data_IF_114512943345
#
_entry.id   IF_114512943345
#
_cell.length_a   1.000
_cell.length_b   1.000
_cell.length_c   1.000
_cell.angle_alpha   90.00
_cell.angle_beta   90.00
_cell.angle_gamma   90.00
#
_symmetry.space_group_name_H-M   'P 1'
#
loop_
_entity.id
_entity.type
_entity.pdbx_description
1 polymer ?
#
# COMPACT_ATOMS: atom_id res chain seq x y z
N UNK A 1 15.85 15.93 50.95
CA UNK A 1 16.53 15.22 49.74
C UNK A 1 14.97 15.10 48.72
N UNK A 2 15.26 15.87 47.78
CA UNK A 2 14.24 16.25 46.67
C UNK A 2 14.86 15.83 45.51
N UNK A 3 13.74 14.60 44.58
CA UNK A 3 14.26 14.08 43.38
C UNK A 3 14.17 14.66 42.26
N UNK A 4 15.11 15.74 41.60
CA UNK A 4 15.21 16.36 40.47
C UNK A 4 14.12 16.20 39.25
N UNK A 5 12.88 16.62 38.57
CA UNK A 5 12.13 16.44 37.53
C UNK A 5 13.19 17.11 36.13
N UNK A 6 13.92 15.96 35.51
CA UNK A 6 14.35 16.29 34.21
C UNK A 6 12.78 16.52 33.31
N UNK A 7 13.13 17.92 32.90
CA UNK A 7 12.19 18.80 31.55
C UNK A 7 12.88 17.68 30.47
N UNK A 8 12.77 17.27 29.17
CA UNK A 8 13.30 17.32 28.02
C UNK A 8 12.39 17.77 27.41
N UNK A 9 13.26 19.07 26.81
CA UNK A 9 12.75 19.70 25.84
C UNK A 9 13.09 19.21 24.29
N UNK A 10 12.20 19.27 23.59
CA UNK A 10 12.16 19.74 21.75
C UNK A 10 13.10 18.54 21.03
N UNK A 11 12.03 18.46 19.56
CA UNK A 11 12.71 18.20 18.78
C UNK A 11 12.05 17.99 17.84
N UNK A 12 10.79 18.57 17.06
CA UNK A 12 10.12 18.60 16.01
C UNK A 12 10.44 18.82 15.00
N UNK A 13 10.82 17.69 14.10
CA UNK A 13 11.57 17.58 12.94
C UNK A 13 10.80 17.16 11.91
N UNK A 14 10.45 18.02 11.05
CA UNK A 14 10.08 18.30 10.02
C UNK A 14 9.88 16.51 9.30
N UNK A 15 8.86 16.25 8.48
CA UNK A 15 8.11 15.26 7.75
C UNK A 15 7.78 15.87 6.78
N UNK A 16 8.83 15.94 5.82
CA UNK A 16 8.26 16.45 4.03
C UNK A 16 9.18 15.86 3.01
N UNK A 17 7.92 14.93 1.94
CA UNK A 17 8.78 14.96 0.82
C UNK A 17 9.49 13.33 0.36
N UNK A 18 8.84 11.96 0.54
CA UNK A 18 8.86 11.37 -0.24
C UNK A 18 7.77 10.72 -1.14
N UNK A 19 7.09 11.15 -1.83
CA UNK A 19 5.72 11.14 -2.91
C UNK A 19 5.70 11.26 -4.46
N UNK A 20 7.01 11.20 -4.97
CA UNK A 20 6.97 11.60 -6.31
C UNK A 20 8.29 10.65 -6.72
N UNK A 21 7.83 9.37 -6.83
CA UNK A 21 8.88 8.48 -7.97
C UNK A 21 8.71 6.94 -8.34
N UNK A 22 7.26 6.75 -7.81
CA UNK A 22 6.31 5.43 -8.16
C UNK A 22 5.64 5.28 -9.30
N UNK A 23 5.43 6.01 -10.63
CA UNK A 23 4.69 5.85 -11.59
C UNK A 23 4.88 5.58 -12.59
N UNK A 24 5.87 4.25 -12.77
CA UNK A 24 6.12 4.26 -14.20
C UNK A 24 6.51 2.44 -13.87
N UNK A 25 5.71 1.58 -13.29
CA UNK A 25 6.49 0.14 -13.26
C UNK A 25 4.68 -0.68 -13.40
N UNK A 26 4.06 -0.31 -14.53
CA UNK A 26 3.13 -1.85 -15.17
C UNK A 26 3.64 -2.02 -16.60
N UNK A 27 3.84 -3.14 -16.79
CA UNK A 27 4.03 -4.02 -18.35
C UNK A 27 5.49 -4.34 -18.39
N UNK A 28 6.05 -5.54 -18.32
CA UNK A 28 7.04 -5.57 -19.07
C UNK A 28 7.46 -7.19 -18.43
N UNK A 29 6.05 -8.01 -19.50
CA UNK A 29 6.53 -9.63 -19.82
C UNK A 29 7.36 -9.65 -20.81
N UNK A 30 8.92 -10.58 -20.42
CA UNK A 30 9.23 -10.73 -21.88
C UNK A 30 9.03 -11.61 -22.71
N UNK A 31 9.22 -10.85 -23.97
CA UNK A 31 8.86 -11.83 -25.43
C UNK A 31 10.13 -11.26 -25.95
N UNK A 32 11.06 -11.22 -26.29
CA UNK A 32 12.29 -10.69 -27.29
C UNK A 32 11.49 -10.65 -28.85
N UNK A 33 11.54 -9.21 -29.67
CA UNK A 33 11.43 -9.67 -30.44
C UNK A 33 12.16 -8.90 -31.19
N UNK A 34 12.60 -8.97 -32.54
CA UNK A 34 14.04 -8.24 -33.15
C UNK A 34 13.73 -6.65 -33.56
N UNK A 35 14.18 -5.47 -32.80
CA UNK A 35 14.23 -4.24 -33.20
C UNK A 35 13.68 -3.77 -34.30
N UNK A 36 12.65 -2.85 -34.69
CA UNK A 36 13.00 -2.02 -36.05
C UNK A 36 13.90 -1.24 -36.25
N UNK A 37 14.29 -0.92 -37.37
CA UNK A 37 15.70 -0.18 -37.82
C UNK A 37 15.43 1.04 -37.41
N UNK A 38 16.27 1.92 -37.04
CA UNK A 38 15.30 3.94 -36.94
C UNK A 38 15.42 4.20 -38.15
N UNK A 39 14.32 4.99 -38.48
CA UNK A 39 14.11 5.96 -39.90
C UNK A 39 14.91 6.96 -39.22
N UNK A 40 15.56 8.15 -40.27
CA UNK A 40 15.85 9.11 -39.71
C UNK A 40 15.02 10.42 -40.15
N UNK A 41 15.48 11.99 -39.06
CA UNK A 41 14.99 12.84 -38.74
C UNK A 41 14.30 13.92 -40.60
N UNK A 42 12.78 14.06 -39.47
CA UNK A 42 12.08 14.86 -39.73
C UNK A 42 12.50 16.20 -39.25
N UNK A 43 12.33 17.47 -40.77
CA UNK A 43 12.71 18.83 -40.79
C UNK A 43 12.14 19.36 -39.46
N UNK A 44 12.72 21.06 -39.30
CA UNK A 44 12.04 21.49 -38.34
C UNK A 44 10.69 22.14 -39.18
N UNK A 45 10.42 22.71 -38.27
CA UNK A 45 8.50 23.43 -38.28
C UNK A 45 9.10 25.17 -38.56
N UNK A 46 8.89 25.27 -39.54
CA UNK A 46 9.29 27.02 -39.75
C UNK A 46 7.92 28.06 -39.43
N UNK A 47 7.99 29.40 -38.17
CA UNK A 47 7.31 30.16 -37.85
C UNK A 47 7.07 30.92 -38.85
N UNK A 48 5.51 30.98 -39.50
CA UNK A 48 5.01 31.40 -40.45
C UNK A 48 4.31 32.94 -39.27
N UNK A 49 3.75 34.21 -40.04
CA UNK A 49 3.12 35.29 -39.46
C UNK A 49 1.68 35.35 -39.19
N UNK A 50 1.35 35.88 -37.94
CA UNK A 50 -0.22 35.80 -37.88
C UNK A 50 -0.70 36.88 -38.38
N UNK A 51 -1.86 36.28 -39.21
CA UNK A 51 -2.89 37.84 -39.70
C UNK A 51 -4.44 37.27 -38.82
N UNK A 52 -4.07 38.54 -38.38
CA UNK A 52 -5.45 39.12 -37.80
C UNK A 52 -6.41 39.18 -38.23
N UNK A 53 -7.57 37.93 -38.70
CA UNK A 53 -8.49 38.37 -39.62
C UNK A 53 -10.16 38.75 -38.31
N UNK A 54 -10.76 39.73 -38.47
CA UNK A 54 -11.92 40.13 -37.92
C UNK A 54 -12.82 39.32 -37.98
N UNK A 55 -13.29 38.81 -36.98
CA UNK A 55 -14.71 38.01 -36.83
C UNK A 55 -16.10 38.61 -37.47
N UNK A 56 -16.14 38.06 -38.36
CA UNK A 56 -17.64 38.15 -38.88
C UNK A 56 -19.04 37.68 -38.16
N UNK A 57 -19.79 38.53 -37.39
CA UNK A 57 -20.91 38.16 -36.36
C UNK A 57 -22.25 37.44 -37.10
N UNK A 58 -21.65 35.72 -36.55
CA UNK A 58 -22.70 34.67 -37.10
C UNK A 58 -23.75 35.10 -36.09
N UNK A 59 -24.49 35.31 -36.64
CA UNK A 59 -26.47 35.22 -36.04
C UNK A 59 -26.66 33.95 -34.64
N UNK A 60 -26.59 34.20 -33.51
CA UNK A 60 -26.93 33.04 -32.44
C UNK A 60 -27.74 32.37 -32.63
N UNK A 61 -27.95 30.85 -32.69
CA UNK A 61 -29.23 30.64 -33.04
C UNK A 61 -29.83 30.29 -31.41
N UNK A 62 -31.21 31.13 -31.54
CA UNK A 62 -31.54 31.19 -30.17
C UNK A 62 -32.64 30.13 -29.90
N UNK A 63 -32.08 28.96 -29.96
CA UNK A 63 -32.77 27.41 -29.17
C UNK A 63 -31.72 26.91 -28.22
N UNK A 64 -31.66 27.29 -26.75
CA UNK A 64 -30.94 26.24 -26.80
C UNK A 64 -32.01 25.27 -26.44
N UNK A 65 -30.66 23.78 -26.79
CA UNK A 65 -32.06 22.73 -26.53
C UNK A 65 -31.97 22.38 -25.37
N UNK A 66 -33.33 21.92 -24.41
CA UNK A 66 -33.42 21.55 -23.31
C UNK A 66 -33.05 20.40 -22.89
N UNK A 67 -32.06 20.36 -22.06
CA UNK A 67 -31.04 19.35 -21.64
C UNK A 67 -31.69 18.16 -21.52
N UNK A 68 -32.21 16.86 -22.27
CA UNK A 68 -32.80 15.85 -21.80
C UNK A 68 -32.29 15.52 -20.17
N UNK A 69 -32.38 15.03 -19.78
CA UNK A 69 -32.53 15.02 -17.96
C UNK A 69 -31.62 13.31 -18.62
N UNK A 70 -30.30 13.56 -18.41
CA UNK A 70 -29.46 12.39 -18.26
C UNK A 70 -29.65 11.35 -16.87
N UNK A 71 -30.10 10.89 -17.17
CA UNK A 71 -30.59 9.40 -16.71
C UNK A 71 -29.30 8.60 -15.70
N UNK A 72 -29.03 9.23 -14.84
CA UNK A 72 -28.15 8.79 -14.11
C UNK A 72 -28.27 7.26 -13.77
N UNK A 73 -27.35 6.57 -14.07
CA UNK A 73 -27.23 5.08 -13.61
C UNK A 73 -27.80 4.69 -12.18
N UNK A 74 -28.67 4.07 -11.87
CA UNK A 74 -29.14 3.41 -10.86
C UNK A 74 -27.63 2.26 -10.04
N UNK A 75 -27.20 3.06 -9.00
CA UNK A 75 -26.34 2.23 -8.16
C UNK A 75 -27.19 1.30 -7.09
N UNK A 76 -26.99 0.00 -7.40
CA UNK A 76 -27.45 -1.30 -6.67
C UNK A 76 -26.78 -1.28 -5.08
N UNK A 77 -26.98 -1.65 -4.38
CA UNK A 77 -26.69 -1.95 -2.98
C UNK A 77 -26.95 -3.09 -2.67
N UNK A 78 -25.93 -4.15 -1.98
CA UNK A 78 -25.61 -5.61 -1.79
C UNK A 78 -25.06 -5.35 -0.70
N UNK A 79 -26.42 -6.00 0.47
CA UNK A 79 -25.47 -5.78 1.96
C UNK A 79 -24.58 -7.36 1.98
N UNK A 80 -23.46 -7.17 2.56
CA UNK A 80 -22.61 -8.41 2.67
C UNK A 80 -22.63 -8.74 4.29
N UNK A 81 -23.79 -8.09 4.86
CA UNK A 81 -23.48 -8.15 6.11
C UNK A 81 -22.57 -7.28 7.17
N UNK A 82 -22.77 -7.57 9.07
CA UNK A 82 -22.58 -7.20 10.09
C UNK A 82 -20.93 -7.28 10.48
N UNK A 83 -19.88 -6.58 10.54
CA UNK A 83 -19.24 -7.35 10.92
C UNK A 83 -18.59 -6.56 12.75
N UNK A 84 -18.59 -7.42 13.57
CA UNK A 84 -18.25 -7.19 14.87
C UNK A 84 -16.69 -7.03 15.22
N UNK A 85 -16.34 -5.90 15.86
CA UNK A 85 -14.72 -6.03 16.09
C UNK A 85 -15.11 -5.82 17.56
N UNK A 86 -14.06 -6.65 18.51
CA UNK A 86 -14.64 -6.66 19.98
C UNK A 86 -12.95 -6.53 20.25
N UNK A 87 -12.14 -5.69 21.14
CA UNK A 87 -11.06 -5.88 21.70
C UNK A 87 -10.73 -7.23 22.17
N UNK A 88 -9.40 -8.06 21.96
CA UNK A 88 -9.40 -8.95 22.52
C UNK A 88 -9.94 -10.04 21.78
N UNK A 89 -10.79 -10.38 21.11
CA UNK A 89 -11.46 -11.39 20.20
C UNK A 89 -11.24 -11.15 18.62
N UNK A 90 -11.16 -12.08 18.35
CA UNK A 90 -11.47 -12.16 16.92
C UNK A 90 -12.81 -11.86 15.70
N UNK A 91 -12.65 -11.02 15.11
CA UNK A 91 -13.42 -10.35 14.00
C UNK A 91 -14.48 -11.76 13.79
N UNK A 92 -16.27 -11.29 14.03
CA UNK A 92 -17.21 -12.14 13.38
C UNK A 92 -17.63 -10.84 12.43
N UNK A 93 -18.57 -11.81 11.51
CA UNK A 93 -19.01 -11.66 10.85
C UNK A 93 -20.60 -12.14 10.15
N UNK A 94 -21.57 -11.46 10.74
CA UNK A 94 -23.00 -11.95 10.45
C UNK A 94 -23.27 -11.47 9.31
N UNK A 95 -23.10 -12.62 8.05
CA UNK A 95 -23.12 -12.48 6.35
C UNK A 95 -24.65 -12.80 5.93
N UNK A 96 -24.45 -11.42 5.19
CA UNK A 96 -25.93 -11.47 4.28
C UNK A 96 -25.68 -12.11 2.86
N UNK A 97 -26.87 -12.38 2.24
CA UNK A 97 -27.05 -13.39 0.76
C UNK A 97 -25.94 -13.13 0.16
N UNK A 98 -25.49 -13.81 -0.51
CA UNK A 98 -24.28 -13.92 -1.80
C UNK A 98 -23.10 -13.49 -1.07
N UNK A 99 -22.61 -13.54 0.18
CA UNK A 99 -21.04 -13.71 0.86
C UNK A 99 -21.11 -14.73 1.68
N UNK A 100 -19.84 -15.45 1.54
CA UNK A 100 -19.04 -16.72 2.00
C UNK A 100 -18.05 -16.01 3.41
N UNK A 101 -18.16 -16.43 4.19
CA UNK A 101 -17.19 -16.13 5.72
C UNK A 101 -16.26 -17.58 5.45
N UNK A 102 -14.93 -17.66 5.57
CA UNK A 102 -13.81 -18.44 6.27
C UNK A 102 -13.05 -17.72 7.35
N UNK A 103 -13.11 -18.58 8.53
CA UNK A 103 -12.36 -17.85 9.56
C UNK A 103 -11.20 -18.72 8.76
N UNK A 104 -10.25 -17.76 9.28
CA UNK A 104 -8.50 -17.78 9.03
C UNK A 104 -7.73 -18.12 10.49
N UNK A 105 -6.87 -18.29 10.64
CA UNK A 105 -5.77 -18.16 11.78
C UNK A 105 -5.18 -17.13 11.80
N UNK A 106 -5.04 -16.89 13.06
CA UNK A 106 -4.65 -15.51 13.96
C UNK A 106 -5.45 -14.07 13.76
N UNK A 107 -6.71 -15.01 13.91
CA UNK A 107 -8.11 -14.08 14.31
C UNK A 107 -8.33 -12.77 12.81
N UNK A 108 -8.20 -13.76 11.50
CA UNK A 108 -8.84 -13.08 10.48
C UNK A 108 -10.08 -13.73 9.79
N UNK A 109 -10.52 -13.01 9.14
CA UNK A 109 -11.97 -13.29 8.60
C UNK A 109 -11.32 -13.14 6.65
N UNK A 110 -11.51 -14.31 5.68
CA UNK A 110 -11.81 -14.18 4.59
C UNK A 110 -13.57 -14.19 3.98
N UNK A 111 -13.60 -13.24 3.34
CA UNK A 111 -15.05 -13.05 2.69
C UNK A 111 -15.36 -12.69 1.27
N UNK A 112 -15.57 -13.89 1.23
CA UNK A 112 -15.49 -14.02 -0.53
C UNK A 112 -16.74 -13.57 -0.86
N UNK A 113 -17.48 -12.34 -1.68
CA UNK A 113 -18.65 -11.98 -1.91
C UNK A 113 -18.69 -11.87 -3.52
N UNK A 114 -19.90 -12.84 -4.00
CA UNK A 114 -20.48 -12.47 -5.19
C UNK A 114 -21.53 -11.32 -5.84
N UNK A 115 -21.20 -10.76 -6.88
CA UNK A 115 -21.67 -9.46 -7.08
C UNK A 115 -23.33 -10.19 -8.15
N UNK A 116 -24.20 -9.56 -7.31
CA UNK A 116 -25.46 -10.46 -7.94
C UNK A 116 -25.67 -9.82 -9.22
N UNK A 117 -25.62 -8.43 -9.44
CA UNK A 117 -26.35 -7.80 -10.62
C UNK A 117 -25.31 -7.22 -11.56
N UNK A 118 -24.69 -7.35 -13.00
CA UNK A 118 -23.71 -7.03 -13.69
C UNK A 118 -23.79 -5.73 -14.37
N UNK A 119 -25.25 -5.48 -14.64
CA UNK A 119 -25.93 -4.81 -15.39
C UNK A 119 -25.39 -3.01 -15.49
N UNK A 120 -24.00 -3.33 -14.33
CA UNK A 120 -24.01 -1.84 -13.92
C UNK A 120 -23.15 -1.32 -12.30
N UNK A 121 -22.94 -0.81 -11.84
CA UNK A 121 -22.10 -0.32 -10.63
C UNK A 121 -23.08 -0.82 -9.51
N UNK A 122 -22.44 -1.68 -8.57
CA UNK A 122 -22.90 -2.64 -7.44
C UNK A 122 -22.13 -2.06 -6.60
N UNK A 123 -22.38 -1.95 -5.54
CA UNK A 123 -22.29 -1.22 -3.83
C UNK A 123 -22.00 -2.70 -2.78
N UNK A 124 -21.21 -3.00 -2.61
CA UNK A 124 -21.18 -4.51 -1.47
C UNK A 124 -20.90 -3.46 -0.33
N UNK A 125 -21.98 -3.81 0.23
CA UNK A 125 -22.03 -2.82 2.14
C UNK A 125 -21.91 -3.76 3.23
N UNK A 126 -20.71 -3.64 3.97
CA UNK A 126 -20.57 -4.22 5.35
C UNK A 126 -20.70 -3.20 6.21
N UNK A 127 -21.52 -3.53 7.07
CA UNK A 127 -21.78 -2.69 8.51
C UNK A 127 -20.99 -2.89 9.83
N UNK A 128 -20.57 -2.13 10.09
CA UNK A 128 -19.73 -1.76 11.12
C UNK A 128 -20.58 -1.15 12.15
N UNK A 129 -21.33 -2.06 13.18
CA UNK A 129 -22.38 -1.33 14.04
C UNK A 129 -21.55 -1.15 15.79
N UNK A 130 -21.57 0.10 15.76
CA UNK A 130 -21.22 0.45 16.81
C UNK A 130 -19.31 0.82 16.64
N UNK A 131 -19.45 0.99 15.22
CA UNK A 131 -17.54 1.02 15.27
C UNK A 131 -16.62 2.09 15.07
N UNK A 132 -15.35 1.57 15.97
CA UNK A 132 -14.68 3.03 15.49
C UNK A 132 -14.45 4.13 14.65
N UNK A 133 -13.84 5.17 14.43
CA UNK A 133 -13.36 5.85 13.23
C UNK A 133 -12.96 4.98 12.23
N UNK A 134 -14.08 5.05 11.04
CA UNK A 134 -12.93 4.04 9.63
C UNK A 134 -13.03 5.18 8.71
N UNK A 135 -11.64 4.70 8.54
CA UNK A 135 -10.93 5.87 7.38
C UNK A 135 -10.31 4.97 6.37
N UNK A 136 -10.72 5.55 5.50
CA UNK A 136 -9.76 4.93 4.69
C UNK A 136 -8.50 5.73 3.40
N UNK A 137 -7.28 4.83 4.06
CA UNK A 137 -6.24 6.02 3.17
C UNK A 137 -5.31 5.15 2.40
N UNK A 138 -5.39 5.50 1.07
CA UNK A 138 -4.33 4.80 0.20
C UNK A 138 -4.73 3.69 0.05
N UNK A 139 -5.94 3.35 -0.19
CA UNK A 139 -6.47 1.84 -0.60
C UNK A 139 -6.98 0.96 0.58
N UNK A 140 -6.56 1.12 1.78
CA UNK A 140 -7.11 0.55 3.05
C UNK A 140 -7.88 1.14 3.97
N UNK A 141 -8.72 0.50 4.19
CA UNK A 141 -9.60 0.97 5.46
C UNK A 141 -9.11 0.52 6.66
N UNK A 142 -9.06 1.41 7.66
CA UNK A 142 -8.55 1.37 8.90
C UNK A 142 -9.93 1.34 9.92
N UNK A 143 -10.58 0.34 10.64
CA UNK A 143 -11.56 0.19 11.22
C UNK A 143 -11.54 0.86 12.41
N UNK A 144 -9.92 0.39 13.14
CA UNK A 144 -9.69 1.51 13.68
C UNK A 144 -8.31 0.81 14.90
N UNK A 145 -7.75 1.26 15.38
CA UNK A 145 -6.54 1.69 16.38
C UNK A 145 -7.20 1.01 17.56
N UNK A 146 -7.35 -0.84 18.03
CA UNK A 146 -8.15 -1.13 19.69
C UNK A 146 -6.49 -0.81 20.53
N UNK A 147 -7.72 -0.70 21.62
CA UNK A 147 -6.47 -0.07 22.88
C UNK A 147 -5.02 -1.31 23.13
N UNK A 148 -5.27 -2.57 22.86
CA UNK A 148 -4.92 -3.53 22.36
C UNK A 148 -3.39 -3.46 21.37
N UNK A 149 -3.37 -2.42 20.62
CA UNK A 149 -2.84 -1.80 19.39
C UNK A 149 -3.60 -2.64 18.28
N UNK A 150 -4.55 -3.32 18.13
CA UNK A 150 -5.10 -4.42 16.85
C UNK A 150 -5.62 -3.43 15.96
N UNK A 151 -5.28 -3.98 14.70
CA UNK A 151 -5.79 -3.39 13.60
C UNK A 151 -6.85 -4.14 12.98
N UNK A 152 -7.69 -3.42 12.53
CA UNK A 152 -9.03 -4.24 11.57
C UNK A 152 -8.55 -3.48 10.16
N UNK A 153 -8.13 -3.82 9.88
CA UNK A 153 -7.82 -3.45 8.11
C UNK A 153 -8.65 -3.87 7.08
N UNK A 154 -9.41 -3.59 6.24
CA UNK A 154 -9.67 -4.07 4.89
C UNK A 154 -8.57 -3.77 4.10
N UNK A 155 -7.82 -4.33 3.36
CA UNK A 155 -7.09 -4.14 2.27
C UNK A 155 -8.29 -3.78 0.89
N UNK A 156 -7.88 -3.02 0.09
CA UNK A 156 -9.10 -2.88 -1.36
C UNK A 156 -9.09 -4.21 -2.34
N UNK A 157 -9.95 -4.71 -1.81
CA UNK A 157 -10.65 -6.34 -2.50
C UNK A 157 -9.90 -6.49 -3.17
N UNK A 158 -9.92 -7.94 -4.27
CA UNK A 158 -9.47 -7.98 -5.30
C UNK A 158 -10.66 -8.68 -5.53
N UNK A 159 -10.98 -8.13 -6.75
CA UNK A 159 -12.42 -8.36 -7.53
C UNK A 159 -11.84 -8.46 -8.86
N UNK A 160 -12.39 -9.76 -9.25
CA UNK A 160 -12.37 -10.83 -10.62
C UNK A 160 -13.24 -11.51 -11.02
N UNK A 161 -13.26 -11.59 -12.33
CA UNK A 161 -14.70 -12.19 -12.60
C UNK A 161 -14.15 -13.77 -12.74
N UNK A 162 -14.69 -14.35 -13.57
CA UNK A 162 -14.71 -16.42 -13.50
C UNK A 162 -13.63 -16.53 -14.81
N UNK A 163 -12.96 -15.85 -15.31
CA UNK A 163 -11.32 -16.15 -16.18
C UNK A 163 -10.47 -15.06 -15.31
N UNK A 164 -10.95 -15.21 -14.25
CA UNK A 164 -9.54 -14.06 -13.10
C UNK A 164 -9.11 -12.77 -14.31
N UNK A 165 -9.60 -12.28 -14.32
CA UNK A 165 -9.51 -10.64 -15.16
C UNK A 165 -10.03 -9.39 -14.01
N UNK A 166 -8.93 -8.47 -13.53
CA UNK A 166 -9.42 -7.57 -12.55
C UNK A 166 -10.92 -6.92 -13.44
N UNK A 167 -11.54 -6.62 -12.44
CA UNK A 167 -12.97 -5.56 -12.07
C UNK A 167 -12.63 -4.29 -11.94
N UNK A 168 -12.76 -3.58 -12.30
CA UNK A 168 -12.54 -1.95 -11.62
C UNK A 168 -13.71 -2.21 -10.18
N UNK A 169 -12.95 -1.28 -9.19
CA UNK A 169 -13.46 -1.12 -8.05
C UNK A 169 -13.07 0.15 -7.23
N UNK A 170 -13.73 0.30 -6.05
CA UNK A 170 -13.06 1.92 -5.30
C UNK A 170 -13.43 1.49 -3.74
N UNK A 171 -13.16 1.21 -2.61
CA UNK A 171 -13.33 1.27 -1.55
C UNK A 171 -13.37 2.67 -0.59
N UNK A 172 -14.34 2.49 0.04
CA UNK A 172 -14.70 3.77 0.55
C UNK A 172 -15.31 3.71 1.98
N UNK A 173 -15.86 4.97 2.84
CA UNK A 173 -15.97 4.15 4.20
C UNK A 173 -17.13 5.78 4.08
N UNK A 174 -18.86 4.84 4.76
CA UNK A 174 -20.11 6.15 4.81
C UNK A 174 -21.20 5.76 5.75
N UNK A 175 -21.31 6.28 6.74
CA UNK A 175 -22.48 6.46 7.49
C UNK A 175 -22.11 4.63 8.47
N UNK A 176 -21.27 5.04 8.85
CA UNK A 176 -20.56 3.39 9.64
C UNK A 176 -20.22 2.23 8.97
N UNK A 177 -20.68 2.25 7.61
CA UNK A 177 -20.31 1.22 6.73
C UNK A 177 -18.85 0.96 5.82
N UNK A 178 -18.08 -0.01 5.34
CA UNK A 178 -17.44 -0.10 4.29
C UNK A 178 -18.25 -0.28 3.23
N UNK A 179 -17.65 0.40 2.25
CA UNK A 179 -18.52 0.38 0.97
C UNK A 179 -17.30 -0.30 -0.21
N UNK A 180 -17.71 -0.97 -0.87
CA UNK A 180 -16.89 -1.87 -2.21
C UNK A 180 -17.86 -1.07 -2.81
N UNK A 181 -17.37 -0.38 -4.25
CA UNK A 181 -18.19 -0.11 -5.60
C UNK A 181 -17.68 -0.40 -6.32
N UNK A 182 -17.96 -2.02 -7.01
CA UNK A 182 -17.58 -2.96 -8.28
C UNK A 182 -18.31 -1.80 -9.49
N UNK A 183 -17.31 -1.91 -10.02
CA UNK A 183 -18.08 -1.20 -11.71
C UNK A 183 -17.43 -2.14 -12.84
N UNK A 184 -18.38 -3.20 -13.33
CA UNK A 184 -18.54 -3.91 -14.78
C UNK A 184 -18.23 -3.43 -15.66
N UNK A 185 -17.26 -3.51 -16.85
CA UNK A 185 -17.35 -3.23 -17.83
C UNK A 185 -18.13 -4.38 -19.02
N UNK A 186 -18.86 -3.91 -20.01
CA UNK A 186 -19.71 -4.97 -21.05
C UNK A 186 -18.91 -6.68 -21.06
N UNK A 187 -17.24 -6.15 -21.18
CA UNK A 187 -16.21 -7.95 -21.44
C UNK A 187 -16.57 -8.62 -20.21
N UNK A 188 -17.15 -8.39 -19.08
CA UNK A 188 -17.26 -9.30 -18.03
C UNK A 188 -18.17 -9.90 -18.18
N UNK A 189 -17.96 -11.21 -18.59
CA UNK A 189 -19.59 -11.35 -18.99
C UNK A 189 -20.12 -12.84 -17.85
N UNK A 190 -19.03 -12.90 -16.98
CA UNK A 190 -19.28 -13.68 -16.23
C UNK A 190 -19.52 -13.62 -14.27
N UNK A 191 -18.90 -14.69 -13.59
CA UNK A 191 -19.77 -14.49 -12.16
C UNK A 191 -18.20 -13.37 -11.93
N UNK A 192 -18.64 -11.97 -10.92
CA UNK A 192 -17.83 -11.49 -10.29
C UNK A 192 -17.73 -11.99 -8.83
N UNK A 193 -16.31 -11.51 -8.30
CA UNK A 193 -16.18 -12.28 -6.99
C UNK A 193 -15.38 -11.34 -6.18
N UNK A 194 -15.49 -10.52 -5.11
CA UNK A 194 -14.81 -9.63 -4.26
C UNK A 194 -14.10 -10.46 -3.10
N UNK A 195 -13.42 -10.57 -2.99
CA UNK A 195 -12.44 -10.81 -2.03
C UNK A 195 -11.57 -9.78 -1.09
N UNK A 196 -12.31 -10.03 -0.05
CA UNK A 196 -12.56 -9.14 0.97
C UNK A 196 -12.02 -9.82 2.73
N UNK A 197 -10.43 -9.04 2.79
CA UNK A 197 -9.99 -9.62 4.63
C UNK A 197 -10.57 -8.79 5.43
N UNK A 198 -10.47 -9.36 7.00
CA UNK A 198 -10.55 -8.97 7.81
C UNK A 198 -10.11 -9.37 8.78
N UNK A 199 -8.55 -9.07 9.46
CA UNK A 199 -7.99 -9.13 10.26
C UNK A 199 -6.95 -8.38 11.19
N UNK A 200 -6.48 -8.74 12.46
CA UNK A 200 -6.36 -8.40 13.55
C UNK A 200 -4.37 -8.55 13.62
N UNK A 201 -4.17 -9.39 13.45
CA UNK A 201 -2.42 -9.69 13.33
C UNK A 201 -2.01 -9.74 11.94
N UNK A 202 -1.08 -9.21 11.81
CA UNK A 202 -0.12 -9.60 10.34
C UNK A 202 1.06 -10.00 10.07
N UNK A 203 1.77 -10.37 11.36
CA UNK A 203 2.94 -10.99 11.88
C UNK A 203 2.36 -12.47 12.79
N UNK A 204 2.45 -13.53 12.35
CA UNK A 204 1.96 -15.14 13.27
C UNK A 204 3.32 -15.55 13.89
N UNK A 205 4.41 -15.18 13.59
CA UNK A 205 5.27 -15.94 14.41
C UNK A 205 7.18 -14.54 13.91
N UNK A 206 7.90 -15.08 15.10
CA UNK A 206 9.05 -14.84 14.66
C UNK A 206 10.08 -16.23 15.14
N UNK A 207 10.81 -16.79 14.73
CA UNK A 207 11.92 -17.97 15.43
C UNK A 207 13.08 -17.20 15.32
N UNK A 208 13.79 -18.15 15.82
CA UNK A 208 15.49 -17.68 16.08
C UNK A 208 15.78 -18.78 16.01
N UNK A 209 17.01 -18.32 14.53
CA UNK A 209 17.95 -19.28 14.71
C UNK A 209 19.28 -18.94 14.32
N UNK A 210 20.63 -19.37 13.86
CA UNK A 210 21.80 -19.09 14.17
C UNK A 210 22.25 -18.79 12.83
N UNK A 211 23.05 -17.40 11.95
CA UNK A 211 23.87 -17.83 10.87
C UNK A 211 24.97 -16.80 11.15
N UNK A 212 25.88 -17.10 10.63
CA UNK A 212 27.35 -16.44 11.12
C UNK A 212 27.58 -15.96 12.22
N UNK A 213 27.32 -17.35 13.14
CA UNK A 213 27.23 -17.03 14.69
C UNK A 213 27.14 -15.98 14.97
N UNK A 214 25.56 -15.31 14.40
CA UNK A 214 24.91 -14.40 14.58
C UNK A 214 23.35 -14.65 14.67
N UNK A 215 22.34 -14.43 15.73
CA UNK A 215 21.12 -13.91 15.65
C UNK A 215 20.31 -14.16 13.88
N UNK A 216 19.59 -15.16 13.27
CA UNK A 216 18.81 -15.03 12.66
C UNK A 216 17.12 -14.75 12.58
N UNK A 217 16.45 -14.59 12.49
CA UNK A 217 15.26 -14.20 13.03
C UNK A 217 14.38 -14.10 11.54
N UNK A 218 13.52 -15.23 11.66
CA UNK A 218 12.53 -15.89 10.44
C UNK A 218 10.84 -15.58 11.02
N UNK A 219 10.15 -13.82 10.17
CA UNK A 219 9.45 -13.20 10.63
C UNK A 219 8.42 -13.88 9.09
N UNK A 220 7.00 -14.62 10.18
CA UNK A 220 6.37 -15.06 9.54
C UNK A 220 4.98 -14.57 9.66
N UNK A 221 4.52 -14.44 8.31
CA UNK A 221 3.32 -13.47 8.32
C UNK A 221 1.94 -14.22 8.18
N UNK A 222 0.88 -14.08 8.47
CA UNK A 222 -0.57 -14.47 8.88
C UNK A 222 -0.85 -14.20 7.53
N UNK A 223 -1.91 -15.24 6.47
CA UNK A 223 -3.09 -15.36 6.12
C UNK A 223 -3.79 -13.67 5.69
N UNK A 224 -4.20 -12.86 6.33
CA UNK A 224 -4.43 -11.60 6.62
C UNK A 224 -3.06 -10.95 6.12
N UNK A 225 -2.17 -10.76 7.05
CA UNK A 225 -0.61 -9.96 6.46
C UNK A 225 0.00 -10.24 5.59
N UNK A 226 -0.56 -11.76 4.78
CA UNK A 226 -0.12 -11.87 3.34
C UNK A 226 -0.86 -11.29 1.94
N UNK A 227 -2.65 -11.18 2.75
CA UNK A 227 -3.16 -10.60 1.79
C UNK A 227 -3.52 -9.01 1.72
N UNK A 228 -2.69 -8.50 2.59
CA UNK A 228 -2.70 -7.18 2.83
C UNK A 228 -1.47 -6.14 2.58
N UNK A 229 -0.32 -7.11 2.08
CA UNK A 229 0.73 -6.99 1.36
C UNK A 229 0.27 -7.33 -0.22
N UNK A 230 -0.26 -8.63 -0.44
CA UNK A 230 -0.77 -9.29 -1.72
C UNK A 230 -1.58 -9.30 -3.00
N UNK A 231 -2.34 -8.48 -1.99
CA UNK A 231 -4.00 -8.52 -3.35
C UNK A 231 -3.66 -7.08 -3.20
N UNK A 232 -3.21 -5.87 -2.29
CA UNK A 232 -3.36 -5.02 -2.87
C UNK A 232 -1.69 -3.98 -3.00
N UNK A 233 -0.70 -5.09 -3.78
CA UNK A 233 0.59 -5.05 -4.12
C UNK A 233 1.45 -3.67 -4.33
N UNK A 234 0.95 -2.19 -4.50
CA UNK A 234 1.45 -1.08 -3.97
C UNK A 234 0.40 -0.07 -3.58
N UNK A 235 -0.76 -0.04 -3.03
CA UNK A 235 -1.34 0.61 -2.18
C UNK A 235 -0.44 1.24 -1.13
N UNK A 236 0.08 2.49 -0.96
CA UNK A 236 0.52 3.50 0.19
C UNK A 236 0.24 3.63 1.41
N UNK A 237 -1.04 2.69 1.52
CA UNK A 237 -1.77 2.72 2.83
C UNK A 237 -1.30 1.32 3.37
N UNK A 238 -1.78 0.36 2.82
CA UNK A 238 -1.14 -0.89 2.96
C UNK A 238 0.24 -1.15 3.44
N UNK A 239 1.32 -0.75 2.44
CA UNK A 239 2.60 -0.52 2.98
C UNK A 239 2.74 -0.03 4.13
N UNK A 240 2.22 1.16 4.13
CA UNK A 240 2.65 2.02 5.87
C UNK A 240 2.16 1.53 6.76
N UNK A 241 0.82 0.69 6.63
CA UNK A 241 -0.09 0.53 7.72
C UNK A 241 1.07 -1.07 8.34
N UNK A 242 1.57 -1.99 7.70
CA UNK A 242 2.45 -2.95 7.30
C UNK A 242 3.60 -2.55 8.26
N UNK A 243 4.38 -1.99 7.88
CA UNK A 243 5.52 -1.41 8.09
C UNK A 243 5.72 -0.96 9.84
N UNK A 244 4.44 -0.44 10.32
CA UNK A 244 4.22 0.00 11.02
C UNK A 244 3.86 -0.62 11.83
N UNK A 245 2.74 -1.86 12.12
CA UNK A 245 1.57 -2.55 12.57
C UNK A 245 2.87 -3.91 12.69
N UNK A 246 3.06 -4.48 11.30
CA UNK A 246 4.04 -5.66 11.31
C UNK A 246 5.51 -5.61 12.19
N UNK A 247 6.01 -4.62 12.42
CA UNK A 247 6.89 -4.30 12.59
C UNK A 247 6.87 -4.35 14.27
N UNK A 248 5.89 -3.56 14.88
CA UNK A 248 5.47 -3.71 16.05
C UNK A 248 5.25 -4.97 16.83
N UNK A 249 4.09 -5.94 16.10
CA UNK A 249 3.97 -7.08 16.50
C UNK A 249 5.73 -8.05 16.26
N UNK A 250 6.08 -7.72 15.25
CA UNK A 250 7.35 -8.41 15.23
C UNK A 250 7.95 -8.31 16.66
N UNK A 251 8.50 -7.45 16.98
CA UNK A 251 9.01 -6.70 18.30
C UNK A 251 8.64 -7.31 19.71
N UNK A 252 7.38 -6.80 19.49
CA UNK A 252 6.55 -7.70 20.67
C UNK A 252 6.60 -9.25 20.74
N UNK A 253 6.90 -9.95 19.97
CA UNK A 253 7.01 -11.54 19.56
C UNK A 253 8.62 -11.85 19.46
N UNK A 254 9.60 -10.86 19.46
CA UNK A 254 10.99 -11.28 19.87
C UNK A 254 11.41 -10.08 20.02
N UNK A 255 11.43 -9.27 21.14
CA UNK A 255 12.12 -7.93 21.50
C UNK A 255 13.67 -7.98 21.14
N UNK A 256 14.05 -8.38 20.85
CA UNK A 256 15.64 -8.63 20.26
C UNK A 256 15.64 -7.99 18.83
N UNK A 257 14.51 -7.92 18.13
CA UNK A 257 14.45 -7.18 17.03
C UNK A 257 14.54 -5.99 16.70
N UNK A 258 14.44 -5.54 18.07
CA UNK A 258 14.59 -3.61 18.32
C UNK A 258 16.11 -3.45 18.36
N UNK A 259 16.95 -4.35 18.19
CA UNK A 259 18.47 -3.98 17.94
C UNK A 259 19.41 -5.38 17.04
N UNK A 260 20.09 -5.22 16.01
CA UNK A 260 20.43 -3.70 15.62
C UNK A 260 19.49 -3.26 14.68
N UNK A 261 19.62 -1.68 14.23
CA UNK A 261 18.84 -0.97 13.29
C UNK A 261 18.13 -1.56 11.75
N UNK A 262 19.82 -2.35 11.75
CA UNK A 262 19.36 -3.15 10.31
C UNK A 262 18.48 -4.25 10.15
N UNK A 263 17.96 -4.54 11.54
CA UNK A 263 16.70 -5.59 11.38
C UNK A 263 15.58 -4.94 10.95
N UNK A 264 15.42 -3.98 10.90
CA UNK A 264 14.48 -2.58 10.77
C UNK A 264 13.99 -2.47 9.30
N UNK A 265 15.68 -1.75 8.95
CA UNK A 265 15.34 -2.22 7.63
C UNK A 265 15.80 -3.28 6.83
N UNK A 266 15.83 -4.17 6.99
CA UNK A 266 15.95 -5.25 6.12
C UNK A 266 14.26 -5.82 6.41
N UNK A 267 13.52 -5.57 7.35
CA UNK A 267 11.91 -5.87 7.70
C UNK A 267 11.46 -4.75 6.29
N UNK A 268 11.52 -3.58 6.73
CA UNK A 268 10.86 -2.57 5.52
C UNK A 268 11.23 -3.22 4.19
N UNK A 269 12.89 -3.00 3.80
CA UNK A 269 12.87 -3.64 2.43
C UNK A 269 12.00 -4.70 2.03
N UNK A 270 12.25 -6.08 3.12
CA UNK A 270 11.18 -7.28 2.33
C UNK A 270 9.57 -6.68 2.06
N UNK A 271 9.01 -5.70 2.86
CA UNK A 271 8.04 -5.25 2.75
C UNK A 271 7.64 -4.58 1.12
N UNK A 272 8.73 -3.88 0.92
CA UNK A 272 8.73 -3.10 -0.11
C UNK A 272 8.98 -4.18 -1.03
N UNK A 273 10.37 -4.89 -1.26
CA UNK A 273 10.62 -5.45 -2.66
C UNK A 273 10.40 -7.46 -2.08
N UNK A 274 9.86 -8.14 -1.58
CA UNK A 274 9.55 -9.60 -1.40
C UNK A 274 8.03 -9.49 -0.68
N UNK A 275 6.62 -8.77 -1.44
CA UNK A 275 5.48 -8.59 -0.32
C UNK A 275 5.08 -10.62 -0.80
N UNK A 276 5.53 -10.88 -1.88
CA UNK A 276 4.51 -11.94 -1.71
C UNK A 276 4.95 -13.18 -1.12
N UNK A 277 6.07 -13.53 -0.39
CA UNK A 277 6.81 -14.21 0.43
C UNK A 277 6.31 -14.29 1.43
N UNK A 278 6.11 -15.63 2.04
CA UNK A 278 5.19 -15.90 3.06
C UNK A 278 6.43 -15.55 4.59
N UNK A 279 7.33 -15.85 4.93
CA UNK A 279 8.50 -15.66 5.90
C UNK A 279 9.41 -14.69 5.19
N UNK A 280 10.18 -13.57 6.02
CA UNK A 280 10.97 -12.62 5.34
C UNK A 280 12.13 -13.66 6.80
N UNK A 281 13.52 -13.36 6.64
CA UNK A 281 14.72 -14.06 7.49
C UNK A 281 15.54 -12.62 7.25
N UNK A 282 15.91 -11.81 9.00
CA UNK A 282 16.35 -10.89 9.40
C UNK A 282 17.43 -11.22 9.89
N UNK A 283 18.79 -11.02 9.01
CA UNK A 283 20.46 -11.10 9.49
C UNK A 283 20.99 -10.31 10.31
N UNK A 284 21.00 -10.81 11.74
CA UNK A 284 21.87 -9.66 12.91
C UNK A 284 22.88 -9.17 12.47
N UNK A 285 23.79 -10.22 11.69
CA UNK A 285 24.98 -9.50 11.15
C UNK A 285 25.45 -8.92 10.26
N UNK A 286 24.16 -8.23 9.48
CA UNK A 286 24.22 -7.48 8.35
C UNK A 286 24.04 -6.03 9.08
N UNK A 287 25.68 -5.58 8.56
CA UNK A 287 25.22 -3.99 9.13
C UNK A 287 24.80 -2.58 9.45
N UNK A 288 24.30 -1.82 9.79
CA UNK A 288 23.42 -0.96 9.32
C UNK A 288 23.40 0.25 7.61
N UNK A 289 22.43 0.07 7.48
CA UNK A 289 22.28 0.75 6.08
C UNK A 289 21.36 1.71 5.40
N UNK A 290 21.25 3.33 6.07
CA UNK A 290 20.58 3.72 6.62
C UNK A 290 19.95 5.14 5.13
N UNK A 291 20.92 4.33 4.05
CA UNK A 291 20.45 4.50 2.78
C UNK A 291 19.91 3.37 1.80
N UNK A 292 19.73 2.15 2.75
CA UNK A 292 19.10 1.53 1.66
C UNK A 292 17.88 1.08 0.90
N UNK A 293 17.06 2.12 0.90
CA UNK A 293 16.07 2.36 -0.15
C UNK A 293 16.66 2.55 -1.74
N UNK A 294 17.89 3.41 -1.40
CA UNK A 294 18.61 3.60 -2.68
C UNK A 294 18.82 2.54 -3.24
N UNK A 295 19.30 1.61 -2.86
CA UNK A 295 19.89 0.32 -3.42
C UNK A 295 19.36 -0.66 -3.20
N UNK A 296 17.96 -0.87 -2.60
CA UNK A 296 16.75 -2.13 -2.26
C UNK A 296 16.95 -2.83 -3.62
N UNK A 297 16.54 -2.48 -4.45
CA UNK A 297 16.66 -3.61 -5.87
C UNK A 297 17.64 -3.71 -6.30
N UNK A 298 18.83 -3.48 -6.07
CA UNK A 298 20.37 -3.76 -6.34
C UNK A 298 20.67 -5.23 -5.59
N UNK A 299 20.50 -4.89 -3.61
CA UNK A 299 20.85 -5.53 -3.37
C UNK A 299 20.01 -6.34 -2.62
N UNK A 300 18.52 -6.79 -3.32
CA UNK A 300 17.56 -7.68 -2.87
C UNK A 300 17.33 -7.65 -1.77
N UNK A 301 17.64 -6.12 -0.87
CA UNK A 301 17.19 -6.60 0.76
C UNK A 301 18.27 -7.62 1.68
N UNK A 302 19.57 -7.52 1.11
CA UNK A 302 20.55 -8.67 1.12
C UNK A 302 22.01 -7.53 0.84
N UNK A 303 22.04 -6.69 1.84
CA UNK A 303 23.48 -5.81 1.81
C UNK A 303 24.21 -6.42 2.28
N UNK A 304 25.67 -6.33 1.93
CA UNK A 304 26.73 -6.66 2.19
C UNK A 304 27.82 -4.97 3.11
N UNK A 305 28.92 -5.92 3.44
CA UNK A 305 29.58 -4.51 4.21
C UNK A 305 30.15 -3.45 2.98
N UNK A 306 30.32 -4.30 2.01
CA UNK A 306 31.13 -3.62 0.83
C UNK A 306 29.79 -2.68 0.07
N UNK A 307 28.11 -2.88 0.47
CA UNK A 307 27.33 -1.99 -0.28
C UNK A 307 27.09 -0.98 0.49
N UNK A 308 27.72 -0.59 1.51
CA UNK A 308 27.58 0.42 2.49
C UNK A 308 27.98 1.35 1.96
N UNK A 309 27.56 2.81 1.46
CA UNK A 309 28.10 3.97 1.38
C UNK A 309 29.36 4.39 1.70
N UNK A 310 31.07 3.97 1.53
CA UNK A 310 31.77 4.70 1.79
C UNK A 310 31.99 5.43 2.87
N UNK A 311 32.69 5.57 4.06
CA UNK A 311 32.14 6.91 4.94
C UNK A 311 32.73 7.98 4.12
N UNK A 312 32.12 9.03 4.20
CA UNK A 312 32.13 10.04 2.85
C UNK A 312 33.48 10.74 3.07
N UNK A 313 34.91 9.97 2.70
CA UNK A 313 35.85 10.43 2.84
C UNK A 313 35.86 11.90 3.87
N UNK A 314 36.26 11.55 5.37
CA UNK A 314 36.58 12.70 6.30
C UNK A 314 37.16 13.97 5.12
N UNK A 315 36.45 14.99 5.13
CA UNK A 315 36.35 15.60 4.15
C UNK A 315 37.94 16.40 4.72
N UNK A 316 39.33 15.97 4.28
CA UNK A 316 40.62 16.70 4.70
C UNK A 316 40.51 17.84 5.34
N UNK A 317 40.30 17.96 6.16
CA UNK A 317 39.98 19.44 6.45
C UNK A 317 41.41 20.67 5.93
N UNK A 318 40.68 21.69 4.91
CA UNK A 318 41.67 21.66 3.93
C UNK A 318 42.51 22.36 4.76
N UNK A 319 44.27 22.32 4.88
CA UNK A 319 45.59 21.97 5.53
C UNK A 319 45.53 23.58 5.88
N UNK A 320 45.78 24.34 6.99
CA UNK A 320 45.40 25.48 7.14
C UNK A 320 46.42 26.32 6.49
N UNK A 321 46.34 27.05 5.22
CA UNK A 321 46.98 27.88 4.86
C UNK A 321 48.35 28.30 5.55
N UNK A 322 49.49 28.57 5.12
CA UNK A 322 51.24 29.13 5.95
C UNK A 322 50.60 30.44 5.94
N UNK A 323 50.03 31.00 6.97
CA UNK A 323 50.01 32.18 7.48
C UNK A 323 51.10 33.24 7.02
N UNK A 324 51.37 33.78 5.76
CA UNK A 324 52.49 34.62 5.13
C UNK A 324 52.86 35.92 6.56
N UNK A 325 53.63 35.47 7.58
CA UNK A 325 54.34 36.08 8.18
C UNK A 325 55.42 36.81 7.53
N UNK A 326 55.07 38.48 7.13
CA UNK A 326 55.84 39.50 7.05
C UNK A 326 56.79 39.68 8.02
#
# INVERSE_FOLDING_TARGET
MVPGKRTRDGKEGEVRAVAAMMACLALAGCASAPGPTPTPDAPPATNGPSASASPSQVPSPTGSPSASPTVQPSVRAQPLGSLTVRPGAAPTLDAGPGAEVAEQPSDALQVIATVADRSGPTRLELRLPGGPELTVNGGVAVIGTLPDGFLAAVPEPEVLDEDGQPVASALSARDGSLVLTVTPEERHTGVITAELWVGRQVIDAVTVATERDEPMYAVTRTPFGHALLGGGLGTPGARELFEQQGWRQAVALQPALSSPDSLKQQFDCHVLGAPRKQSWNLEAYRPDHPDWVRGALEHRCNWEPEDLPSPSGEQADPSPSPSESG
#
